data_IF_869857320212
#
_entry.id   IF_869857320212
#
_cell.length_a   1.000
_cell.length_b   1.000
_cell.length_c   1.000
_cell.angle_alpha   90.00
_cell.angle_beta   90.00
_cell.angle_gamma   90.00
#
_symmetry.space_group_name_H-M   'P 1'
#
loop_
_entity.id
_entity.type
_entity.pdbx_description
1 polymer ?
#
# COMPACT_ATOMS: atom_id res chain seq x y z
N UNK A 1 -8.32 -21.93 -3.00
CA UNK A 1 -9.38 -22.33 -2.45
C UNK A 1 -10.44 -22.49 -3.73
N UNK A 2 -10.63 -23.72 -3.56
CA UNK A 2 -11.83 -24.56 -4.85
C UNK A 2 -13.07 -23.76 -4.48
N UNK A 3 -13.83 -22.58 -5.85
CA UNK A 3 -14.63 -21.78 -5.18
C UNK A 3 -15.98 -23.04 -6.15
N UNK A 4 -16.50 -23.77 -4.83
CA UNK A 4 -17.99 -24.17 -4.95
C UNK A 4 -18.78 -23.13 -4.40
N UNK A 5 -20.56 -23.33 -5.10
CA UNK A 5 -21.62 -22.47 -4.80
C UNK A 5 -22.15 -22.79 -3.90
N UNK A 6 -21.30 -22.48 -2.55
CA UNK A 6 -21.79 -22.41 -1.51
C UNK A 6 -21.74 -20.76 -0.68
N UNK A 7 -22.71 -20.22 -0.23
CA UNK A 7 -22.45 -19.29 0.73
C UNK A 7 -21.24 -19.08 1.43
N UNK A 8 -19.75 -18.99 1.02
CA UNK A 8 -19.10 -18.57 1.95
C UNK A 8 -18.44 -17.53 2.56
N UNK A 9 -18.66 -18.08 4.12
CA UNK A 9 -18.43 -17.09 5.09
C UNK A 9 -16.98 -16.62 5.28
N UNK A 10 -16.53 -15.64 5.89
CA UNK A 10 -15.36 -15.50 6.39
C UNK A 10 -14.54 -16.31 7.99
N UNK A 11 -13.77 -16.70 7.64
CA UNK A 11 -13.34 -17.45 8.97
C UNK A 11 -12.59 -16.63 9.77
N UNK A 12 -12.64 -16.63 10.95
CA UNK A 12 -11.44 -15.97 11.70
C UNK A 12 -10.44 -16.96 12.32
N UNK A 13 -9.12 -17.17 11.59
CA UNK A 13 -8.15 -17.63 11.78
C UNK A 13 -7.35 -17.69 12.99
N UNK A 14 -7.05 -16.75 13.25
CA UNK A 14 -6.13 -16.24 14.30
C UNK A 14 -6.58 -14.93 14.77
N UNK A 15 -6.68 -14.00 16.05
CA UNK A 15 -6.43 -12.74 16.73
C UNK A 15 -5.45 -12.31 17.57
N UNK A 16 -5.49 -11.07 17.26
CA UNK A 16 -4.51 -10.53 18.36
C UNK A 16 -4.93 -8.75 19.01
N UNK A 17 -4.50 -8.67 20.02
CA UNK A 17 -4.97 -7.27 20.71
C UNK A 17 -3.89 -6.70 20.87
N UNK A 18 -4.15 -5.47 21.32
CA UNK A 18 -2.95 -4.25 21.36
C UNK A 18 -3.84 -3.13 22.25
N UNK A 19 -3.00 -3.05 23.37
CA UNK A 19 -3.47 -1.99 24.60
C UNK A 19 -3.84 -0.94 23.84
N UNK A 20 -3.84 -0.44 22.67
CA UNK A 20 -3.32 1.14 22.32
C UNK A 20 -4.37 0.95 20.88
N UNK A 21 -4.94 1.99 20.68
CA UNK A 21 -5.47 2.71 19.27
C UNK A 21 -4.57 2.76 18.36
N UNK A 22 -4.89 1.63 17.37
CA UNK A 22 -4.09 1.51 16.38
C UNK A 22 -4.64 2.69 14.58
N UNK A 23 -3.13 3.12 14.38
CA UNK A 23 -3.22 4.09 13.28
C UNK A 23 -3.07 3.57 12.35
N UNK A 24 -2.38 3.01 12.19
CA UNK A 24 -1.36 2.18 10.68
C UNK A 24 -1.14 1.05 11.35
N UNK A 25 -0.90 0.29 10.00
CA UNK A 25 -0.27 -0.84 10.30
C UNK A 25 0.26 -2.04 8.85
N UNK A 26 1.43 -2.27 8.99
CA UNK A 26 1.91 -3.34 7.60
C UNK A 26 2.33 -4.91 8.23
N UNK A 27 3.10 -5.60 7.30
CA UNK A 27 3.24 -6.49 7.92
C UNK A 27 4.80 -6.78 6.94
N UNK A 28 5.51 -7.49 7.80
CA UNK A 28 7.24 -8.12 7.02
C UNK A 28 8.10 -8.97 7.98
N UNK A 29 8.78 -9.06 7.35
CA UNK A 29 10.21 -10.09 8.56
C UNK A 29 11.25 -9.47 9.11
N UNK A 30 10.65 -9.51 10.40
CA UNK A 30 11.41 -8.49 11.54
C UNK A 30 12.96 -9.21 12.52
N UNK A 31 12.57 -10.61 12.58
CA UNK A 31 13.31 -11.57 13.26
C UNK A 31 14.24 -12.38 12.21
N UNK A 32 15.10 -13.60 13.05
CA UNK A 32 15.48 -14.78 12.32
C UNK A 32 14.39 -15.63 11.80
N UNK A 33 13.47 -15.49 12.25
CA UNK A 33 12.74 -16.64 11.47
C UNK A 33 12.42 -16.48 10.51
N UNK A 34 12.54 -15.55 9.67
CA UNK A 34 11.96 -14.88 8.14
C UNK A 34 10.31 -14.96 8.32
N UNK A 35 9.87 -15.26 8.89
CA UNK A 35 8.65 -15.11 9.35
C UNK A 35 7.57 -13.77 9.04
N UNK A 36 6.37 -13.94 8.44
CA UNK A 36 6.08 -12.80 8.69
C UNK A 36 5.11 -12.28 9.56
N UNK A 37 5.59 -11.04 10.48
CA UNK A 37 4.68 -10.56 11.19
C UNK A 37 4.05 -9.18 10.89
N UNK A 38 3.25 -8.85 12.20
CA UNK A 38 2.48 -7.69 11.91
C UNK A 38 3.22 -6.51 12.32
N UNK A 39 3.27 -5.26 12.36
CA UNK A 39 3.83 -3.93 12.34
C UNK A 39 2.43 -2.87 12.81
N UNK A 40 2.54 -2.39 13.75
CA UNK A 40 1.37 -1.36 14.37
C UNK A 40 2.50 0.28 14.20
N UNK A 41 1.56 1.30 14.47
CA UNK A 41 1.85 2.63 15.12
C UNK A 41 0.62 2.40 15.72
N UNK A 42 0.75 3.07 16.72
CA UNK A 42 -0.38 3.53 17.50
C UNK A 42 -0.73 5.20 17.77
N UNK A 43 -1.91 5.71 17.95
CA UNK A 43 -2.38 7.27 18.31
C UNK A 43 -1.05 7.74 19.44
N UNK A 44 -0.74 7.22 19.99
CA UNK A 44 0.55 7.44 21.08
C UNK A 44 2.12 7.39 20.36
N UNK A 45 1.96 7.11 19.15
CA UNK A 45 3.13 7.49 18.36
C UNK A 45 4.15 5.93 18.64
N UNK A 46 3.98 5.38 19.11
CA UNK A 46 4.60 3.50 19.41
C UNK A 46 4.22 2.94 18.47
N UNK A 47 5.58 2.11 17.98
CA UNK A 47 5.53 1.11 17.41
C UNK A 47 5.80 -0.12 17.92
N UNK A 48 4.84 -1.04 17.68
CA UNK A 48 4.71 -2.91 18.13
C UNK A 48 4.67 -3.49 17.44
N UNK A 49 5.10 -4.54 17.42
CA UNK A 49 4.77 -5.79 16.53
C UNK A 49 4.48 -6.63 17.31
N UNK A 50 4.04 -7.93 16.55
CA UNK A 50 2.97 -9.14 17.03
C UNK A 50 3.26 -9.55 18.37
N UNK A 51 2.58 -9.18 19.20
CA UNK A 51 3.20 -9.85 20.91
C UNK A 51 3.86 -9.02 21.75
N UNK A 52 4.59 -8.12 21.21
CA UNK A 52 5.29 -6.96 21.76
C UNK A 52 4.30 -5.49 22.36
N UNK A 53 4.65 -5.34 23.72
CA UNK A 53 4.30 -4.22 24.06
C UNK A 53 4.77 -2.94 23.25
N UNK A 54 5.93 -2.12 22.94
CA UNK A 54 6.48 -1.52 21.80
C UNK A 54 7.63 -1.75 21.82
N UNK A 55 8.28 -1.31 20.63
CA UNK A 55 9.59 -1.38 19.89
C UNK A 55 10.31 -0.16 20.00
N UNK A 56 9.75 0.66 19.22
CA UNK A 56 10.48 2.17 19.07
C UNK A 56 8.92 3.04 19.08
N UNK A 57 9.42 4.42 19.95
CA UNK A 57 8.33 5.19 20.30
C UNK A 57 9.24 6.36 19.17
N UNK A 58 8.01 6.60 18.60
CA UNK A 58 7.77 7.98 17.32
C UNK A 58 7.96 9.39 18.32
N UNK A 59 8.56 10.21 18.24
CA UNK A 59 8.09 11.53 18.84
C UNK A 59 7.16 12.56 18.08
N UNK A 60 6.59 11.74 17.22
CA UNK A 60 4.84 12.58 16.07
C UNK A 60 4.54 12.24 16.02
N UNK A 61 3.18 12.23 15.73
CA UNK A 61 2.23 11.63 15.35
C UNK A 61 2.59 10.74 13.97
N UNK A 62 1.86 9.43 14.26
CA UNK A 62 2.23 8.34 13.06
C UNK A 62 1.19 8.80 11.78
N UNK A 63 1.38 8.13 10.70
CA UNK A 63 0.36 8.61 9.79
C UNK A 63 0.02 7.76 9.26
N UNK A 64 0.94 6.88 8.70
CA UNK A 64 1.84 6.05 7.84
C UNK A 64 2.77 4.74 8.42
N UNK A 65 2.40 3.57 7.90
CA UNK A 65 3.43 2.58 7.90
C UNK A 65 3.75 1.96 6.56
N UNK A 66 4.83 1.87 5.85
CA UNK A 66 4.99 0.63 5.02
C UNK A 66 6.17 -0.27 5.07
N UNK A 67 6.49 -1.32 4.78
CA UNK A 67 7.70 -1.97 4.73
C UNK A 67 8.20 -2.17 3.95
N UNK A 68 10.12 -2.22 3.60
CA UNK A 68 11.01 -2.16 2.63
C UNK A 68 11.32 -3.18 2.71
N UNK A 69 10.66 -4.26 1.80
CA UNK A 69 10.75 -5.82 1.23
C UNK A 69 12.33 -5.75 0.99
N UNK A 70 13.48 -6.65 1.23
CA UNK A 70 14.59 -6.78 1.43
C UNK A 70 14.69 -7.93 -0.12
N UNK A 71 14.99 -8.10 -1.38
CA UNK A 71 14.87 -8.84 -2.06
C UNK A 71 15.30 -9.72 -1.62
N UNK A 72 14.67 -11.23 -1.45
CA UNK A 72 14.89 -12.13 -1.30
C UNK A 72 15.65 -13.45 -2.07
N UNK A 73 14.69 -12.77 -3.50
CA UNK A 73 14.96 -13.95 -4.35
C UNK A 73 16.10 -13.66 -5.38
N UNK A 74 16.80 -12.57 -5.16
CA UNK A 74 18.15 -12.45 -6.08
C UNK A 74 19.52 -13.13 -5.54
N UNK A 75 19.34 -13.24 -4.55
CA UNK A 75 21.15 -13.89 -3.98
C UNK A 75 20.97 -14.96 -3.85
N UNK A 76 20.30 -16.18 -4.97
CA UNK A 76 21.33 -17.27 -5.57
C UNK A 76 22.14 -17.06 -6.64
N UNK A 77 22.66 -16.06 -6.79
CA UNK A 77 23.92 -15.28 -8.01
C UNK A 77 24.67 -14.50 -7.73
N UNK A 78 24.83 -13.48 -6.55
CA UNK A 78 25.54 -12.40 -6.46
C UNK A 78 25.97 -11.94 -5.37
N UNK A 79 26.93 -12.06 -5.11
CA UNK A 79 28.32 -11.74 -4.16
C UNK A 79 28.04 -11.55 -2.82
N UNK A 80 29.01 -11.71 -1.69
CA UNK A 80 29.00 -11.48 -0.30
C UNK A 80 29.39 -10.14 -0.31
N UNK A 81 28.62 -9.51 0.31
CA UNK A 81 28.22 -8.15 0.71
C UNK A 81 28.12 -8.67 2.04
N UNK A 82 29.05 -7.88 3.27
CA UNK A 82 29.29 -8.17 4.63
C UNK A 82 27.90 -7.58 5.76
N UNK A 83 27.12 -6.59 4.66
CA UNK A 83 25.68 -5.43 5.42
C UNK A 83 24.85 -6.95 5.10
N UNK A 84 24.91 -7.88 5.77
CA UNK A 84 23.59 -8.68 5.19
C UNK A 84 22.13 -8.62 5.59
N UNK A 85 21.92 -7.40 5.65
CA UNK A 85 20.26 -7.12 6.21
C UNK A 85 19.41 -8.33 5.38
N UNK A 86 18.58 -9.78 6.36
CA UNK A 86 17.92 -10.19 5.55
C UNK A 86 16.37 -9.82 6.43
N UNK A 87 16.27 -8.97 6.94
CA UNK A 87 15.08 -8.49 7.44
C UNK A 87 14.53 -7.29 6.88
N UNK A 88 13.07 -7.16 7.11
CA UNK A 88 12.75 -5.92 6.82
C UNK A 88 12.58 -4.56 7.32
N UNK A 89 12.89 -3.68 6.82
CA UNK A 89 12.65 -2.33 7.08
C UNK A 89 11.00 -1.51 7.58
N UNK A 90 11.07 -1.27 8.46
CA UNK A 90 9.89 -0.87 8.36
C UNK A 90 10.31 1.00 8.33
N UNK A 91 9.32 1.25 7.19
CA UNK A 91 8.99 2.98 6.79
C UNK A 91 8.08 3.91 7.96
N UNK A 92 8.39 4.55 8.54
CA UNK A 92 7.09 5.24 8.93
C UNK A 92 7.11 6.69 8.76
N UNK A 93 5.54 7.29 7.90
CA UNK A 93 5.61 8.45 8.40
C UNK A 93 4.96 9.53 9.13
N UNK A 94 5.32 10.53 9.19
CA UNK A 94 4.94 10.72 10.23
C UNK A 94 4.31 12.34 9.82
N UNK A 95 3.28 13.53 10.99
CA UNK A 95 3.13 14.81 10.32
C UNK A 95 4.59 15.48 9.94
N UNK A 96 5.58 15.70 9.96
CA UNK A 96 6.75 16.11 9.90
C UNK A 96 8.45 15.32 9.04
N UNK A 97 8.06 13.92 9.10
CA UNK A 97 9.14 13.50 8.64
C UNK A 97 8.76 11.90 7.81
N UNK A 98 9.96 11.44 7.76
CA UNK A 98 10.05 10.10 6.77
C UNK A 98 11.44 9.84 7.58
N UNK A 99 11.15 8.12 8.20
CA UNK A 99 11.99 7.67 8.67
C UNK A 99 11.95 6.34 8.39
N UNK A 100 13.15 5.55 8.18
CA UNK A 100 13.72 4.20 8.49
C UNK A 100 14.04 3.93 9.26
N UNK A 101 13.49 2.50 9.79
CA UNK A 101 13.73 1.95 10.92
C UNK A 101 14.09 0.20 11.15
N UNK A 102 15.12 -0.34 11.14
CA UNK A 102 16.08 -1.43 11.25
C UNK A 102 15.33 -1.98 12.64
N UNK A 103 14.14 -2.56 12.40
CA UNK A 103 13.58 -3.28 14.04
C UNK A 103 14.42 -4.06 14.48
N UNK A 104 15.16 -5.14 13.67
CA UNK A 104 16.20 -6.19 14.11
C UNK A 104 17.70 -5.98 15.15
N UNK A 105 17.60 -4.46 14.33
CA UNK A 105 18.86 -3.74 15.01
C UNK A 105 18.96 -3.26 15.75
N UNK A 106 17.86 -2.43 15.83
CA UNK A 106 17.27 -1.78 16.51
C UNK A 106 18.24 0.00 16.27
N UNK A 107 18.01 0.26 14.88
CA UNK A 107 18.72 1.22 14.34
C UNK A 107 17.62 1.73 12.71
N UNK A 108 17.64 3.06 13.48
CA UNK A 108 17.61 4.22 12.45
C UNK A 108 18.57 4.15 11.15
N UNK A 109 17.75 3.62 10.35
CA UNK A 109 18.98 3.85 9.41
C UNK A 109 18.83 5.31 8.22
N UNK A 110 17.98 6.11 8.19
CA UNK A 110 17.78 7.38 7.70
C UNK A 110 16.34 8.19 8.71
N UNK A 111 16.15 9.41 8.85
CA UNK A 111 15.33 10.47 9.58
C UNK A 111 15.60 11.63 8.25
N UNK A 112 14.49 11.71 7.95
CA UNK A 112 14.31 13.41 6.62
C UNK A 112 13.56 13.42 7.42
N UNK A 113 13.21 15.17 7.64
CA UNK A 113 12.65 16.30 7.92
C UNK A 113 11.55 16.43 6.46
N UNK A 114 9.99 16.27 6.26
CA UNK A 114 9.51 16.55 5.74
C UNK A 114 8.16 17.52 6.16
N UNK A 115 8.46 18.82 6.25
CA UNK A 115 7.48 20.07 6.44
C UNK A 115 5.83 19.57 6.45
N UNK A 116 5.33 18.70 5.19
CA UNK A 116 4.40 18.90 4.53
C UNK A 116 3.59 17.77 5.25
N UNK A 117 3.91 17.09 6.39
CA UNK A 117 4.05 15.31 6.18
C UNK A 117 4.36 14.77 5.33
N UNK A 118 4.39 13.19 5.84
CA UNK A 118 3.90 12.06 5.06
C UNK A 118 2.65 11.12 4.86
N UNK A 119 1.92 11.34 4.41
CA UNK A 119 0.14 10.72 4.86
C UNK A 119 0.16 9.31 3.88
N UNK A 120 1.02 9.24 3.05
CA UNK A 120 1.31 7.89 2.10
C UNK A 120 2.51 7.26 1.46
N UNK A 121 3.08 6.27 2.20
CA UNK A 121 4.43 5.40 1.33
C UNK A 121 3.19 4.08 0.53
N UNK A 122 4.08 4.17 -0.48
CA UNK A 122 4.18 3.23 -1.52
C UNK A 122 5.60 2.77 -2.09
N UNK A 123 6.04 1.33 -1.73
CA UNK A 123 7.58 0.66 -2.08
C UNK A 123 7.20 0.48 -3.62
N UNK A 124 8.13 0.23 -4.36
CA UNK A 124 8.45 -0.64 -5.56
C UNK A 124 8.81 0.32 -6.55
N UNK A 125 9.17 -0.09 -7.66
CA UNK A 125 9.92 -0.38 -9.09
C UNK A 125 8.99 0.38 -10.19
N UNK A 126 9.79 2.12 -10.31
CA UNK A 126 8.88 2.61 -11.07
C UNK A 126 10.03 2.87 -12.04
N UNK A 127 9.51 3.08 -13.38
CA UNK A 127 10.53 3.43 -14.50
C UNK A 127 12.00 3.37 -14.58
N UNK A 128 12.41 4.65 -14.30
CA UNK A 128 13.54 4.93 -14.36
C UNK A 128 14.27 3.93 -13.25
N UNK A 129 14.00 3.62 -12.06
CA UNK A 129 14.69 2.62 -11.05
C UNK A 129 14.02 1.26 -11.08
N UNK A 130 13.49 0.94 -12.08
CA UNK A 130 13.57 -0.50 -12.44
C UNK A 130 14.09 -1.75 -12.10
N UNK A 131 15.66 -1.79 -11.64
CA UNK A 131 16.25 -2.41 -10.89
C UNK A 131 16.26 -2.21 -9.39
N UNK A 132 15.93 -1.12 -8.68
CA UNK A 132 15.93 -0.80 -7.03
C UNK A 132 14.37 -0.09 -6.90
N UNK A 133 13.83 -1.09 -5.40
CA UNK A 133 12.71 -0.19 -4.94
C UNK A 133 13.38 0.95 -4.48
N UNK A 134 11.84 2.02 -5.05
CA UNK A 134 12.05 3.21 -4.17
C UNK A 134 10.87 3.26 -3.11
N UNK A 135 11.54 4.34 -2.53
CA UNK A 135 9.97 4.72 -1.20
C UNK A 135 9.59 6.02 -1.86
N UNK A 136 8.24 5.84 -2.51
CA UNK A 136 7.88 6.56 -2.52
C UNK A 136 6.30 7.29 -1.91
N UNK A 137 6.36 8.70 -1.42
CA UNK A 137 5.81 9.59 -0.57
C UNK A 137 4.90 10.09 -0.79
N UNK A 138 3.45 10.20 -0.40
CA UNK A 138 2.55 11.39 -1.17
C UNK A 138 2.98 12.29 0.37
N UNK A 139 3.07 13.54 0.37
CA UNK A 139 3.61 14.57 1.15
C UNK A 139 2.72 16.02 0.81
N UNK A 140 1.54 15.80 1.60
CA UNK A 140 0.60 17.11 1.37
C UNK A 140 0.20 17.39 -0.48
N UNK A 141 0.44 18.18 -1.15
CA UNK A 141 0.19 17.92 -2.62
C UNK A 141 1.38 17.62 -3.30
N UNK A 142 2.77 17.10 -2.91
CA UNK A 142 4.01 16.67 -3.31
C UNK A 142 4.02 15.53 -3.50
N UNK A 143 4.84 14.83 -4.22
CA UNK A 143 5.33 13.62 -4.13
C UNK A 143 6.55 12.95 -4.10
N UNK A 144 7.55 12.83 -3.02
CA UNK A 144 8.64 12.33 -3.09
C UNK A 144 9.00 11.22 -3.26
N UNK A 145 10.54 10.78 -3.79
CA UNK A 145 10.73 9.65 -4.16
C UNK A 145 12.42 9.72 -3.54
N UNK A 146 12.42 8.33 -2.76
CA UNK A 146 14.26 8.19 -1.94
C UNK A 146 14.55 7.21 -2.63
N UNK A 147 15.73 6.91 -1.94
CA UNK A 147 16.71 5.34 -2.27
C UNK A 147 16.14 4.99 -0.34
N UNK A 148 16.77 3.53 0.00
CA UNK A 148 16.62 2.89 0.94
C UNK A 148 17.33 3.88 1.87
N UNK A 149 18.36 4.49 1.76
CA UNK A 149 19.40 5.39 2.44
C UNK A 149 18.54 6.50 2.72
N UNK A 150 17.73 6.71 2.09
CA UNK A 150 16.73 8.40 2.74
C UNK A 150 17.06 9.24 1.97
N UNK A 151 18.22 9.06 0.47
CA UNK A 151 18.03 9.74 -0.39
C UNK A 151 17.59 10.33 -1.60
N UNK A 152 17.45 11.39 -1.72
CA UNK A 152 16.39 12.19 -3.19
C UNK A 152 16.58 11.49 -3.81
N UNK A 153 15.88 11.25 -5.06
CA UNK A 153 16.02 10.51 -6.18
C UNK A 153 15.09 11.31 -7.28
N UNK A 154 13.88 11.84 -6.95
CA UNK A 154 12.65 12.52 -7.37
C UNK A 154 11.80 13.52 -6.49
N UNK A 155 11.28 14.77 -7.26
CA UNK A 155 10.06 14.83 -6.58
C UNK A 155 9.33 15.92 -7.58
N UNK A 156 8.20 15.69 -7.58
CA UNK A 156 7.17 16.52 -8.47
C UNK A 156 5.62 17.50 -7.16
N UNK A 157 5.39 18.26 -7.88
CA UNK A 157 3.99 18.87 -7.40
C UNK A 157 2.73 18.53 -7.99
N UNK A 158 1.93 18.60 -7.80
CA UNK A 158 0.71 18.24 -8.18
C UNK A 158 -0.62 18.93 -8.61
N UNK A 159 -0.42 20.01 -7.18
CA UNK A 159 -1.71 20.61 -6.87
C UNK A 159 -2.71 20.97 -5.84
N UNK A 160 -3.02 18.97 -6.00
CA UNK A 160 -4.22 18.95 -4.91
C UNK A 160 -3.07 18.07 -3.91
N UNK A 161 -4.24 17.60 -2.76
CA UNK A 161 -3.77 17.08 -1.48
C UNK A 161 -3.47 15.03 -1.79
N UNK A 162 -2.81 14.75 -1.80
CA UNK A 162 -2.22 13.39 -1.97
C UNK A 162 -2.93 12.62 -0.79
N UNK A 163 -3.97 11.74 -1.61
CA UNK A 163 -4.51 11.05 -0.71
C UNK A 163 -3.97 9.13 -0.72
N UNK A 164 -3.66 8.61 -2.19
CA UNK A 164 -3.43 6.96 -2.01
C UNK A 164 -2.43 7.29 -3.35
N UNK A 165 -1.23 6.36 -3.44
CA UNK A 165 -0.20 6.12 -4.15
C UNK A 165 -0.40 4.49 -4.56
N UNK A 166 -0.51 4.02 -5.63
CA UNK A 166 -0.38 2.96 -6.54
C UNK A 166 0.92 3.23 -7.69
N UNK A 167 1.11 1.59 -7.63
CA UNK A 167 2.16 1.36 -8.91
C UNK A 167 1.75 0.45 -9.66
N UNK A 168 1.02 0.55 -11.43
CA UNK A 168 0.55 -0.19 -12.27
C UNK A 168 0.97 -0.09 -13.70
N UNK A 169 1.38 -1.26 -14.09
CA UNK A 169 1.74 -1.02 -15.61
C UNK A 169 0.67 -0.68 -16.32
N UNK A 170 0.48 0.63 -16.99
CA UNK A 170 -0.78 0.71 -17.78
C UNK A 170 -0.92 0.84 -18.59
N UNK A 171 0.33 0.87 -19.50
CA UNK A 171 0.58 0.67 -21.19
C UNK A 171 1.31 -0.62 -21.45
N UNK A 172 1.53 -1.20 -20.49
CA UNK A 172 1.59 -2.97 -20.69
C UNK A 172 3.20 -2.68 -20.69
N UNK A 173 4.36 -1.82 -21.14
CA UNK A 173 5.60 -2.10 -21.23
C UNK A 173 6.11 -2.79 -20.45
N UNK A 174 5.88 -3.48 -19.38
CA UNK A 174 6.50 -3.76 -18.51
C UNK A 174 7.10 -3.13 -17.18
N UNK A 175 6.87 -1.94 -17.15
CA UNK A 175 7.58 -1.12 -16.24
C UNK A 175 6.39 -0.27 -15.58
N UNK A 176 6.03 -0.09 -14.45
CA UNK A 176 5.10 0.61 -13.43
C UNK A 176 5.24 2.10 -13.75
N UNK A 177 3.96 2.57 -13.56
CA UNK A 177 3.45 3.98 -13.60
C UNK A 177 3.12 3.96 -12.73
N UNK A 178 3.04 5.52 -12.07
CA UNK A 178 2.54 6.06 -10.59
C UNK A 178 1.08 6.51 -11.21
N UNK A 179 -0.19 5.74 -10.48
CA UNK A 179 -1.37 6.17 -9.97
C UNK A 179 -1.78 6.92 -8.98
N UNK A 180 -2.06 8.71 -9.24
CA UNK A 180 -1.81 8.73 -7.62
C UNK A 180 -3.97 9.63 -7.51
N UNK A 181 -4.04 9.19 -6.35
CA UNK A 181 -5.51 9.02 -5.82
C UNK A 181 -5.44 10.98 -5.35
N UNK A 182 -6.37 11.56 -5.30
CA UNK A 182 -6.34 13.41 -4.66
C UNK A 182 -7.48 13.15 -4.17
N UNK A 183 -7.46 14.71 -3.62
CA UNK A 183 -8.93 15.40 -3.26
C UNK A 183 -9.57 16.19 -3.99
N UNK A 184 -8.91 16.38 -5.19
CA UNK A 184 -9.76 16.53 -6.65
C UNK A 184 -10.46 15.65 -7.31
N UNK A 185 -11.35 16.71 -7.95
CA UNK A 185 -12.54 15.33 -8.71
C UNK A 185 -12.23 14.28 -9.80
N UNK A 186 -10.47 14.96 -9.90
CA UNK A 186 -9.90 13.67 -10.90
C UNK A 186 -8.56 13.09 -10.10
N UNK A 187 -8.82 11.88 -10.99
CA UNK A 187 -7.85 10.68 -10.63
C UNK A 187 -6.69 10.61 -11.80
N UNK A 188 -5.49 11.55 -11.31
CA UNK A 188 -4.39 11.80 -11.88
C UNK A 188 -3.27 10.80 -11.94
N UNK A 189 -3.61 10.03 -13.55
CA UNK A 189 -2.65 8.27 -13.13
C UNK A 189 -1.30 9.41 -14.21
N UNK A 190 -0.24 9.67 -13.38
CA UNK A 190 0.88 10.39 -14.28
C UNK A 190 1.71 9.18 -14.10
N UNK A 191 1.92 9.06 -15.49
CA UNK A 191 2.83 8.26 -16.55
C UNK A 191 4.27 9.47 -16.08
N UNK A 192 5.58 8.74 -15.46
CA UNK A 192 6.81 9.31 -15.37
C UNK A 192 7.59 8.55 -16.38
N UNK A 193 7.55 9.35 -17.92
CA UNK A 193 8.55 8.82 -18.98
C UNK A 193 9.42 9.56 -19.31
N UNK A 194 10.29 9.82 -18.99
CA UNK A 194 11.47 10.79 -19.63
C UNK A 194 12.03 10.61 -20.76
N UNK A 195 12.07 11.07 -21.68
CA UNK A 195 13.07 11.01 -23.12
C UNK A 195 14.03 11.46 -22.38
N UNK A 196 15.55 11.35 -22.28
CA UNK A 196 16.74 12.20 -22.66
C UNK A 196 16.69 13.87 -22.12
N UNK A 197 18.00 13.72 -21.03
CA UNK A 197 18.84 14.19 -21.51
C UNK A 197 19.58 15.86 -22.04
N UNK A 198 19.90 16.87 -21.10
CA UNK A 198 20.69 17.88 -21.37
C UNK A 198 19.73 19.84 -21.50
N UNK A 199 20.65 20.04 -20.13
CA UNK A 199 20.66 21.38 -20.51
C UNK A 199 19.64 22.38 -20.53
N UNK A 200 18.98 23.17 -20.52
CA UNK A 200 18.79 24.85 -19.60
C UNK A 200 18.17 25.05 -18.80
N UNK A 201 18.16 25.45 -17.76
CA UNK A 201 17.60 26.27 -16.96
C UNK A 201 16.80 27.47 -17.69
N UNK A 202 16.05 27.29 -16.99
CA UNK A 202 14.59 28.61 -17.25
C UNK A 202 13.45 28.31 -18.48
N UNK A 203 12.34 27.86 -17.83
CA UNK A 203 11.03 27.25 -18.74
C UNK A 203 11.27 26.24 -19.27
N UNK A 204 11.41 25.05 -19.00
CA UNK A 204 10.98 23.22 -19.29
C UNK A 204 10.32 22.45 -18.51
N UNK A 205 8.80 23.13 -18.34
CA UNK A 205 7.49 22.22 -17.95
C UNK A 205 7.20 21.34 -19.68
N UNK A 206 8.07 20.62 -20.16
CA UNK A 206 7.63 20.15 -21.51
C UNK A 206 8.18 18.93 -21.59
N UNK A 207 7.88 18.01 -21.48
CA UNK A 207 6.57 17.41 -21.25
C UNK A 207 6.45 15.67 -20.59
N UNK A 208 6.22 16.05 -19.36
CA UNK A 208 5.26 15.10 -18.49
C UNK A 208 3.79 15.48 -18.81
N UNK A 209 3.20 14.18 -20.14
CA UNK A 209 1.98 13.95 -20.39
C UNK A 209 1.51 12.71 -19.29
N UNK A 210 0.29 13.49 -18.64
CA UNK A 210 -0.54 12.51 -18.05
C UNK A 210 -1.12 11.60 -19.09
N UNK A 211 -0.74 10.08 -18.91
CA UNK A 211 -1.53 9.15 -20.04
C UNK A 211 -3.11 9.39 -19.98
N UNK A 212 -3.80 9.58 -18.62
CA UNK A 212 -5.08 8.97 -18.15
C UNK A 212 -5.17 9.88 -17.17
N UNK A 213 -5.94 10.81 -17.46
CA UNK A 213 -7.20 11.23 -16.12
C UNK A 213 -8.45 11.08 -16.54
N UNK A 214 -8.95 10.14 -14.98
CA UNK A 214 -10.29 9.99 -14.87
C UNK A 214 -10.66 10.64 -13.83
N UNK A 215 -11.82 11.24 -14.37
CA UNK A 215 -12.70 11.86 -13.20
C UNK A 215 -13.91 11.22 -12.84
N UNK A 216 -13.97 11.15 -10.83
CA UNK A 216 -14.63 10.34 -10.36
C UNK A 216 -15.67 10.94 -9.74
N UNK A 217 -15.61 12.58 -9.59
CA UNK A 217 -16.46 13.22 -9.07
C UNK A 217 -16.15 13.77 -7.03
N UNK A 218 -15.28 12.70 -6.60
CA UNK A 218 -14.92 12.83 -5.34
C UNK A 218 -13.63 12.26 -4.46
N UNK A 219 -13.14 12.78 -4.02
CA UNK A 219 -11.87 12.45 -3.21
C UNK A 219 -11.54 11.18 -3.30
N UNK A 220 -10.27 10.61 -3.93
CA UNK A 220 -10.40 9.24 -3.88
C UNK A 220 -9.29 8.48 -2.94
N UNK A 221 -9.85 7.42 -1.88
CA UNK A 221 -9.16 7.39 -0.64
C UNK A 221 -8.32 5.67 -0.76
N UNK A 222 -8.60 5.14 -2.23
CA UNK A 222 -8.06 3.87 -2.22
C UNK A 222 -7.80 3.17 -3.72
N UNK A 223 -6.49 2.89 -3.91
CA UNK A 223 -6.29 2.41 -5.40
C UNK A 223 -6.02 1.25 -4.88
N UNK A 224 -6.04 0.54 -6.06
CA UNK A 224 -5.14 -1.03 -5.64
C UNK A 224 -4.85 -1.34 -7.41
N UNK A 225 -3.80 -1.80 -7.92
CA UNK A 225 -3.24 -2.44 -9.07
C UNK A 225 -3.48 -3.88 -8.90
N UNK A 226 -4.31 -4.63 -9.86
CA UNK A 226 -4.92 -5.62 -9.92
C UNK A 226 -4.25 -6.68 -10.69
N UNK A 227 -3.70 -6.34 -12.23
CA UNK A 227 -2.70 -6.67 -13.39
C UNK A 227 -2.66 -5.33 -13.69
N UNK A 228 -1.58 -5.53 -15.27
CA UNK A 228 -1.59 -4.61 -16.42
C UNK A 228 -2.72 -3.83 -16.74
N UNK A 229 -2.56 -2.58 -16.56
CA UNK A 229 -3.79 -1.64 -17.03
C UNK A 229 -5.23 -1.69 -16.41
N UNK A 230 -4.83 -2.32 -15.58
CA UNK A 230 -6.27 -2.81 -14.88
C UNK A 230 -6.09 -2.75 -13.16
N UNK A 231 -6.63 -1.65 -12.40
CA UNK A 231 -6.67 -1.29 -11.07
C UNK A 231 -8.42 -1.04 -10.17
N UNK A 232 -8.49 -1.38 -9.35
CA UNK A 232 -9.55 -0.96 -8.78
C UNK A 232 -9.21 0.56 -8.01
N UNK A 233 -10.51 1.20 -7.84
CA UNK A 233 -10.34 2.99 -7.12
C UNK A 233 -11.58 2.69 -5.95
N UNK A 234 -11.23 3.38 -5.08
CA UNK A 234 -12.24 3.79 -4.07
C UNK A 234 -12.15 5.35 -3.57
N UNK A 235 -13.68 5.53 -3.27
CA UNK A 235 -13.89 7.03 -3.08
C UNK A 235 -14.29 7.13 -2.01
N UNK A 236 -14.41 8.77 -1.46
CA UNK A 236 -14.76 9.10 -0.17
C UNK A 236 -16.42 9.02 0.09
N UNK A 237 -17.03 9.29 -0.64
CA UNK A 237 -18.63 9.05 -0.98
C UNK A 237 -18.94 7.79 -0.89
N UNK A 238 -18.14 6.92 -0.61
CA UNK A 238 -18.40 5.64 -1.13
C UNK A 238 -18.72 4.57 -2.17
N UNK A 239 -18.16 5.37 -3.16
CA UNK A 239 -18.21 4.52 -4.50
C UNK A 239 -16.99 3.87 -5.03
N UNK A 240 -17.40 2.82 -5.10
CA UNK A 240 -16.01 1.95 -5.56
C UNK A 240 -16.07 1.24 -6.95
N UNK A 241 -15.13 1.14 -8.25
CA UNK A 241 -15.02 0.83 -8.72
C UNK A 241 -13.55 -0.26 -9.87
N UNK A 242 -13.83 0.08 -10.85
CA UNK A 242 -13.03 -0.82 -11.66
C UNK A 242 -12.54 -0.35 -13.05
N UNK A 243 -11.03 0.22 -13.14
CA UNK A 243 -10.92 0.84 -14.56
C UNK A 243 -10.07 -0.36 -15.29
N UNK A 244 -9.79 -0.58 -16.82
CA UNK A 244 -9.42 -1.97 -17.36
C UNK A 244 -9.26 -1.46 -18.64
N UNK A 245 -7.55 -0.94 -19.26
CA UNK A 245 -7.97 -0.85 -20.27
C UNK A 245 -7.53 0.77 -20.96
N UNK A 246 -7.77 1.51 -19.56
CA UNK A 246 -8.34 3.18 -19.74
C UNK A 246 -9.57 2.66 -19.74
N UNK A 247 -10.72 2.30 -20.05
CA UNK A 247 -11.98 2.22 -19.44
C UNK A 247 -12.48 1.96 -18.16
N UNK A 248 -13.61 2.55 -17.78
CA UNK A 248 -14.51 2.20 -16.48
C UNK A 248 -15.25 0.49 -16.79
N UNK A 249 -14.92 -0.05 -16.10
CA UNK A 249 -15.90 -1.45 -16.53
C UNK A 249 -16.55 -1.41 -15.75
N UNK A 250 -16.66 -1.16 -14.26
CA UNK A 250 -17.91 -0.75 -13.66
C UNK A 250 -17.84 -0.05 -12.44
N UNK A 251 -18.50 0.40 -11.84
CA UNK A 251 -19.10 1.32 -10.28
C UNK A 251 -20.06 0.84 -9.77
N UNK A 252 -20.00 0.69 -8.41
CA UNK A 252 -21.23 0.94 -7.24
C UNK A 252 -21.23 1.99 -6.15
N UNK A 253 -21.57 2.29 -5.55
CA UNK A 253 -22.20 2.93 -4.73
C UNK A 253 -22.84 2.41 -3.47
N UNK A 254 -21.87 2.44 -2.28
CA UNK A 254 -22.27 2.36 -0.85
C UNK A 254 -22.40 3.11 0.11
N UNK A 255 -23.37 3.16 1.26
CA UNK A 255 -23.44 3.94 1.78
C UNK A 255 -22.00 4.26 3.50
N UNK A 256 -21.13 3.30 3.17
CA UNK A 256 -19.77 3.31 3.93
C UNK A 256 -18.81 3.90 3.60
N UNK A 257 -17.39 4.54 4.29
CA UNK A 257 -16.55 5.08 3.54
C UNK A 257 -15.77 3.74 2.87
N UNK A 258 -15.16 3.72 1.84
CA UNK A 258 -13.56 2.61 2.26
C UNK A 258 -13.23 2.87 2.50
N UNK A 259 -12.51 1.63 3.26
CA UNK A 259 -11.12 1.49 4.08
C UNK A 259 -9.95 0.44 3.21
N UNK A 260 -10.11 -0.04 2.75
CA UNK A 260 -8.71 -0.69 1.50
C UNK A 260 -9.77 -1.48 0.24
N UNK A 261 -8.99 -1.60 -0.63
CA UNK A 261 -9.02 -2.56 -1.81
C UNK A 261 -7.85 -3.35 -2.07
N UNK A 262 -7.92 -4.63 -2.10
CA UNK A 262 -7.32 -5.91 -1.95
C UNK A 262 -7.44 -6.39 -3.17
N UNK A 263 -6.15 -6.52 -3.82
CA UNK A 263 -5.92 -7.76 -5.28
C UNK A 263 -5.37 -9.29 -4.79
N UNK A 264 -6.77 -9.83 -5.01
CA UNK A 264 -6.29 -11.77 -4.77
C UNK A 264 -5.49 -12.04 -6.17
N UNK A 265 -4.30 -13.08 -5.44
CA UNK A 265 -3.70 -13.74 -6.63
C UNK A 265 -4.51 -14.09 -7.70
N UNK A 266 -5.50 -14.56 -8.03
CA UNK A 266 -5.94 -14.78 -9.36
C UNK A 266 -6.31 -13.66 -10.21
N UNK A 267 -6.26 -12.13 -9.80
CA UNK A 267 -6.22 -11.45 -10.32
C UNK A 267 -7.72 -11.05 -10.83
N UNK A 268 -8.90 -11.89 -10.52
CA UNK A 268 -10.35 -11.86 -11.07
C UNK A 268 -10.77 -11.45 -10.31
N UNK A 269 -10.36 -11.30 -9.15
CA UNK A 269 -11.20 -10.79 -7.79
C UNK A 269 -10.89 -9.80 -6.98
N UNK A 270 -11.46 -9.01 -6.82
CA UNK A 270 -11.00 -7.56 -5.51
C UNK A 270 -12.39 -7.75 -4.66
N UNK A 271 -11.16 -7.56 -2.99
CA UNK A 271 -12.12 -7.02 -1.91
C UNK A 271 -12.18 -5.45 -1.82
N UNK A 272 -13.42 -5.82 -1.51
CA UNK A 272 -14.08 -4.47 -0.75
C UNK A 272 -14.17 -3.95 0.91
N UNK A 273 -13.26 -3.58 1.29
CA UNK A 273 -13.12 -3.20 2.68
C UNK A 273 -13.70 -1.96 3.40
N UNK A 274 -14.62 -2.27 3.80
CA UNK A 274 -15.50 -0.82 4.30
C UNK A 274 -15.48 -0.33 5.99
N UNK A 275 -15.37 0.76 6.18
CA UNK A 275 -14.88 0.99 7.64
C UNK A 275 -15.85 0.71 8.44
N UNK A 276 -17.23 0.04 8.32
CA UNK A 276 -18.43 -0.71 8.91
C UNK A 276 -17.87 -2.07 8.94
N UNK A 277 -17.05 -2.66 8.56
CA UNK A 277 -16.42 -3.81 8.93
C UNK A 277 -17.78 -5.04 8.13
N UNK A 278 -17.99 -4.41 7.05
CA UNK A 278 -18.45 -4.57 5.97
C UNK A 278 -16.93 -5.34 4.99
N UNK A 279 -17.31 -6.48 4.38
CA UNK A 279 -16.68 -7.19 3.29
C UNK A 279 -17.11 -7.41 1.85
N UNK A 280 -16.84 -7.43 0.76
CA UNK A 280 -17.42 -7.59 -0.27
C UNK A 280 -16.33 -8.11 -1.63
N UNK A 281 -15.96 -9.13 -1.32
CA UNK A 281 -15.43 -9.77 -2.87
C UNK A 281 -16.10 -9.70 -4.18
N UNK A 282 -15.94 -8.96 -4.80
CA UNK A 282 -16.58 -8.53 -6.17
C UNK A 282 -15.45 -9.04 -7.57
N UNK A 283 -15.86 -9.91 -8.70
CA UNK A 283 -15.72 -9.68 -9.71
C UNK A 283 -14.92 -8.50 -10.59
N UNK A 284 -14.03 -8.87 -10.97
CA UNK A 284 -13.01 -7.51 -11.31
C UNK A 284 -13.44 -7.24 -12.94
N UNK A 285 -14.38 -7.96 -13.57
CA UNK A 285 -14.69 -7.65 -14.96
C UNK A 285 -16.50 -7.34 -14.92
N UNK A 286 -16.82 -7.54 -13.66
CA UNK A 286 -18.52 -7.48 -13.83
C UNK A 286 -18.97 -6.77 -12.69
N UNK A 287 -17.78 -6.49 -11.66
CA UNK A 287 -18.57 -5.83 -10.07
C UNK A 287 -19.69 -6.59 -9.23
N UNK A 288 -19.58 -7.97 -9.97
CA UNK A 288 -21.07 -8.62 -9.40
C UNK A 288 -20.14 -9.15 -7.96
N UNK A 289 -21.18 -9.80 -7.18
CA UNK A 289 -20.14 -9.79 -5.52
C UNK A 289 -20.68 -11.20 -5.24
N UNK A 290 -19.35 -11.85 -5.32
CA UNK A 290 -19.02 -13.36 -5.20
C UNK A 290 -19.71 -13.76 -3.84
N UNK A 291 -18.84 -13.02 -2.95
CA UNK A 291 -18.62 -13.10 -1.47
C UNK A 291 -18.95 -11.49 -0.91
N UNK A 292 -19.94 -11.62 0.26
CA UNK A 292 -19.49 -10.72 1.33
C UNK A 292 -19.99 -11.24 2.45
N UNK A 293 -19.70 -10.33 3.67
CA UNK A 293 -19.36 -10.88 5.11
C UNK A 293 -19.30 -9.30 5.67
N UNK A 294 -20.36 -9.49 6.99
CA UNK A 294 -20.04 -8.55 7.79
C UNK A 294 -19.81 -8.54 9.09
N UNK A 295 -18.52 -8.19 9.55
CA UNK A 295 -18.45 -8.67 11.11
C UNK A 295 -18.49 -7.85 11.79
N UNK A 296 -18.60 -8.35 13.02
CA UNK A 296 -18.69 -7.64 14.49
C UNK A 296 -17.17 -7.11 14.80
N UNK A 297 -17.11 -6.02 15.46
CA UNK A 297 -15.91 -5.39 15.97
C UNK A 297 -15.65 -3.93 15.65
N UNK A 298 -16.53 -3.12 15.23
CA UNK A 298 -16.20 -2.03 15.49
C UNK A 298 -16.00 -1.45 13.66
N UNK A 299 -14.86 -0.22 14.60
CA UNK A 299 -14.58 0.77 13.35
C UNK A 299 -13.07 0.19 12.18
N UNK A 300 -13.13 -0.49 11.15
CA UNK A 300 -12.09 -0.70 10.49
C UNK A 300 -11.04 0.59 10.31
N UNK A 301 -9.99 0.09 10.71
CA UNK A 301 -8.86 0.87 10.14
C UNK A 301 -7.94 0.66 8.87
N UNK A 302 -7.33 -0.31 8.76
CA UNK A 302 -7.07 -0.98 7.52
C UNK A 302 -6.82 -2.84 7.30
N UNK A 303 -7.17 -2.57 6.03
CA UNK A 303 -6.81 -4.09 5.64
C UNK A 303 -5.83 -4.33 4.45
N UNK A 304 -5.06 -5.74 4.63
CA UNK A 304 -4.14 -6.13 3.40
C UNK A 304 -4.35 -8.02 3.74
N UNK A 305 -3.69 -8.27 2.43
CA UNK A 305 -3.33 -9.64 2.41
C UNK A 305 -2.24 -10.32 2.80
N UNK A 306 -2.09 -11.22 3.79
CA UNK A 306 -0.34 -11.88 3.70
C UNK A 306 -0.59 -13.23 4.67
N UNK A 307 0.47 -13.73 4.14
CA UNK A 307 0.63 -15.16 4.97
C UNK A 307 0.79 -14.62 6.85
N UNK A 308 -0.13 -14.46 7.57
CA UNK A 308 0.77 -14.09 8.71
C UNK A 308 0.76 -15.34 9.67
N UNK A 309 -0.06 -16.42 9.27
CA UNK A 309 0.06 -17.99 9.54
C UNK A 309 1.33 -18.46 9.35
N UNK A 310 1.77 -18.37 8.43
CA UNK A 310 3.29 -19.06 7.51
C UNK A 310 2.85 -20.34 7.09
N UNK A 311 1.65 -20.56 6.57
CA UNK A 311 1.31 -21.52 6.17
C UNK A 311 2.22 -22.12 4.71
N UNK A 312 2.76 -20.85 4.14
CA UNK A 312 3.13 -20.86 2.54
C UNK A 312 2.43 -21.07 1.55
N UNK A 313 2.69 -20.95 0.57
CA UNK A 313 2.03 -21.37 -0.74
C UNK A 313 1.71 -22.86 -0.71
N UNK A 314 0.77 -22.93 -1.67
CA UNK A 314 0.14 -24.59 -1.96
C UNK A 314 1.30 -25.17 -2.78
N UNK A 315 1.18 -26.47 -2.81
CA UNK A 315 2.19 -27.46 -3.43
C UNK A 315 2.13 -26.86 -4.67
N UNK A 316 1.12 -26.33 -5.52
CA UNK A 316 1.00 -26.05 -7.10
C UNK A 316 1.90 -24.28 -6.49
N UNK A 317 2.76 -24.19 -5.48
CA UNK A 317 2.80 -22.60 -6.23
C UNK A 317 2.02 -21.48 -5.61
N UNK A 318 1.41 -21.44 -5.82
CA UNK A 318 -0.29 -20.73 -5.51
C UNK A 318 0.21 -19.76 -3.65
N UNK A 319 0.21 -18.47 -3.88
CA UNK A 319 0.04 -18.04 -2.51
C UNK A 319 -0.97 -17.99 -2.23
N UNK A 320 -1.06 -18.46 -0.49
CA UNK A 320 -2.38 -18.45 0.13
C UNK A 320 -2.47 -17.18 1.81
N UNK A 321 -2.38 -16.04 0.79
CA UNK A 321 -2.35 -14.73 2.18
C UNK A 321 -4.08 -14.75 2.74
N UNK A 322 -3.83 -14.71 4.00
CA UNK A 322 -4.87 -14.42 4.67
C UNK A 322 -5.18 -13.18 4.95
N UNK A 323 -6.62 -12.65 4.90
CA UNK A 323 -7.36 -11.51 4.93
C UNK A 323 -7.02 -10.91 6.52
N UNK A 324 -6.05 -10.14 6.57
CA UNK A 324 -5.46 -9.29 7.73
C UNK A 324 -6.36 -7.88 7.84
N UNK A 325 -7.69 -7.83 8.83
CA UNK A 325 -7.94 -7.03 9.60
C UNK A 325 -7.63 -6.38 10.51
N UNK A 326 -7.47 -4.58 10.56
CA UNK A 326 -7.21 -4.20 12.13
C UNK A 326 -8.04 -2.85 12.21
N UNK A 327 -8.79 -3.58 13.40
CA UNK A 327 -9.61 -2.37 13.91
C UNK A 327 -9.02 -1.37 14.80
N UNK A 328 -9.57 -0.43 14.90
CA UNK A 328 -9.28 1.29 15.54
C UNK A 328 -8.91 1.18 17.12
N UNK A 329 -9.51 0.23 17.42
CA UNK A 329 -10.15 0.13 19.29
C UNK A 329 -8.79 -1.00 19.89
N UNK A 330 -7.98 -1.65 18.53
CA UNK A 330 -6.75 -2.80 19.27
C UNK A 330 -7.10 -4.07 19.86
N UNK A 331 -8.74 -3.78 19.55
CA UNK A 331 -9.29 -5.40 20.25
C UNK A 331 -9.37 -6.19 18.74
N UNK A 332 -8.85 -7.36 18.74
CA UNK A 332 -9.04 -7.98 17.25
C UNK A 332 -9.74 -9.08 18.13
N UNK A 333 -11.04 -9.29 16.85
CA UNK A 333 -11.71 -10.40 17.10
C UNK A 333 -10.92 -11.74 16.04
#
# INVERSE_FOLDING_TARGET
MSVGQGNCSLKTAFGFSFAHRLVAAASGSFDESGHEQLVVGTETGKICLQGSESVFHVNDKINFLSVYKHNRKIKEQSIKSSDNSEYDIVIIGTNNSLMAFDVFNNKTIFHREITEGVNFIKIGNIDEYKNENVIICGCGTTIWGFQSDGKDLFWTALGDQINVLELCDMDGDGLNELIVGTDGIEIKAKIYTYFYKLKLFSKVLKNASFFAEFDEGDPTLAIIAIKPATFAFGLSSGVVGVYGQGERLWRVKTKSRIVSLLSFPDQNHVACVWQNAKIDIRSVSTGEIRTKDQLEGGELSIAFLVDLAGVGPLDSGEEQPQLTLVFKNGQGF
#
